data_IF_314657368396
#
_entry.id   IF_314657368396
#
_cell.length_a   1.000
_cell.length_b   1.000
_cell.length_c   1.000
_cell.angle_alpha   90.00
_cell.angle_beta   90.00
_cell.angle_gamma   90.00
#
_symmetry.space_group_name_H-M   'P 1'
#
loop_
_entity.id
_entity.type
_entity.pdbx_description
1 polymer ?
#
# COMPACT_ATOMS: atom_id res chain seq x y z
N UNK A 1 3.45 18.90 -32.11
CA UNK A 1 2.58 19.32 -32.57
C UNK A 1 1.19 18.41 -31.32
N UNK A 2 0.85 19.09 -30.74
CA UNK A 2 -0.67 19.99 -30.51
C UNK A 2 -1.56 18.83 -30.37
N UNK A 3 -2.79 18.90 -29.80
CA UNK A 3 -3.22 19.74 -28.91
C UNK A 3 -3.68 19.63 -27.67
N UNK A 4 -3.60 20.41 -26.71
CA UNK A 4 -4.77 20.78 -25.23
C UNK A 4 -6.05 21.02 -25.73
N UNK A 5 -7.08 20.79 -24.70
CA UNK A 5 -8.55 20.92 -24.30
C UNK A 5 -8.48 20.57 -22.82
N UNK A 6 -8.72 21.28 -21.93
CA UNK A 6 -9.10 21.10 -20.72
C UNK A 6 -10.84 22.05 -20.94
N UNK A 7 -11.70 21.38 -20.25
CA UNK A 7 -12.95 22.00 -19.88
C UNK A 7 -12.92 22.31 -18.00
N UNK A 8 -13.04 23.08 -17.78
CA UNK A 8 -13.74 23.71 -16.04
C UNK A 8 -14.52 22.89 -15.46
N UNK A 9 -14.71 22.17 -14.48
CA UNK A 9 -15.76 21.59 -13.85
C UNK A 9 -15.72 22.67 -13.15
N UNK A 10 -17.27 22.82 -12.15
CA UNK A 10 -17.61 24.38 -11.43
C UNK A 10 -17.27 23.25 -9.95
N UNK A 11 -17.44 24.02 -9.36
CA UNK A 11 -17.23 23.59 -7.08
C UNK A 11 -18.54 22.94 -6.95
N UNK A 12 -18.37 22.16 -5.95
CA UNK A 12 -19.11 22.59 -4.95
C UNK A 12 -19.11 20.89 -3.91
N UNK A 13 -18.02 21.12 -3.29
CA UNK A 13 -18.76 20.16 -2.09
C UNK A 13 -17.53 20.43 -0.85
N UNK A 14 -18.42 20.63 0.25
CA UNK A 14 -18.64 21.45 1.58
C UNK A 14 -17.46 20.18 2.12
N UNK A 15 -16.73 20.91 3.02
CA UNK A 15 -16.08 20.70 3.71
C UNK A 15 -15.98 20.85 5.17
N UNK A 16 -16.78 19.97 5.86
CA UNK A 16 -16.40 19.70 7.18
C UNK A 16 -14.74 20.21 8.39
N UNK A 17 -14.78 21.46 9.02
CA UNK A 17 -13.74 21.47 9.19
C UNK A 17 -13.87 21.48 11.36
N UNK A 18 -12.81 20.59 11.49
CA UNK A 18 -12.53 20.12 12.43
C UNK A 18 -12.08 21.21 13.28
N UNK A 19 -12.48 21.71 14.89
CA UNK A 19 -12.52 22.33 15.63
C UNK A 19 -11.00 22.84 16.63
N UNK A 20 -10.99 23.49 15.65
CA UNK A 20 -9.13 23.56 15.98
C UNK A 20 -9.53 25.40 16.93
N UNK A 21 -9.14 24.44 17.94
CA UNK A 21 -9.78 26.12 19.25
C UNK A 21 -8.32 26.85 18.81
N UNK A 22 -8.93 28.21 18.15
CA UNK A 22 -9.07 29.52 18.27
C UNK A 22 -8.38 30.36 19.52
N UNK A 23 -7.45 30.39 20.12
CA UNK A 23 -7.06 31.69 21.05
C UNK A 23 -7.10 32.68 20.33
N UNK A 24 -8.13 33.79 20.39
CA UNK A 24 -8.51 35.24 19.92
C UNK A 24 -7.16 35.75 21.51
N UNK A 25 -6.00 36.27 20.52
CA UNK A 25 -5.17 37.22 21.21
C UNK A 25 -5.81 38.35 21.28
N UNK A 26 -6.30 38.78 22.60
CA UNK A 26 -7.13 40.07 22.70
C UNK A 26 -6.09 41.03 22.04
N UNK A 27 -6.37 41.80 21.06
CA UNK A 27 -6.00 43.20 20.55
C UNK A 27 -6.28 44.07 22.39
N UNK A 28 -5.69 44.28 23.01
CA UNK A 28 -5.49 45.58 23.89
C UNK A 28 -5.50 46.73 23.51
N UNK A 29 -6.04 47.66 23.20
CA UNK A 29 -5.70 48.27 22.35
C UNK A 29 -5.24 49.63 23.43
N UNK A 30 -4.15 50.33 23.53
CA UNK A 30 -3.43 51.47 24.27
C UNK A 30 -4.67 52.66 24.89
N UNK A 31 -4.08 52.76 26.47
CA UNK A 31 -4.89 53.51 26.85
C UNK A 31 -4.17 55.00 25.95
N UNK A 32 -5.71 55.80 25.48
CA UNK A 32 -5.28 57.13 24.57
C UNK A 32 -4.17 58.09 25.28
N UNK A 33 -3.41 58.44 25.21
CA UNK A 33 -2.00 58.81 26.14
C UNK A 33 -2.45 60.51 25.51
N UNK A 34 -2.65 61.61 26.67
CA UNK A 34 -3.01 62.71 26.15
C UNK A 34 -1.39 63.75 25.66
N UNK A 35 -1.84 64.04 24.39
CA UNK A 35 -0.96 65.02 23.39
C UNK A 35 -0.15 66.10 24.42
N UNK A 36 1.20 66.21 24.54
CA UNK A 36 1.82 67.37 25.46
C UNK A 36 2.00 68.28 24.89
N UNK A 37 1.56 69.36 24.78
CA UNK A 37 1.74 70.92 23.21
C UNK A 37 3.03 71.47 24.46
N UNK A 38 3.44 71.28 23.22
CA UNK A 38 5.14 71.44 23.12
C UNK A 38 5.13 72.96 22.24
N UNK A 39 5.77 73.93 22.39
CA UNK A 39 6.29 75.12 21.38
C UNK A 39 6.65 74.77 20.44
N UNK A 40 6.92 75.51 19.00
CA UNK A 40 8.15 74.54 17.71
C UNK A 40 9.67 75.29 17.98
N UNK A 41 10.02 75.83 19.14
CA UNK A 41 10.88 76.62 19.85
C UNK A 41 11.29 75.80 20.65
N UNK A 42 10.55 75.30 21.53
CA UNK A 42 11.06 73.77 22.95
C UNK A 42 11.39 72.99 22.25
N UNK A 43 10.59 72.17 21.18
CA UNK A 43 10.86 71.51 20.55
C UNK A 43 12.43 71.20 19.64
N UNK A 44 13.24 72.54 19.41
CA UNK A 44 13.62 72.44 18.81
C UNK A 44 14.93 72.50 19.86
N UNK A 45 14.80 73.01 21.10
CA UNK A 45 16.21 73.17 21.51
C UNK A 45 16.23 71.91 22.58
N UNK A 46 14.91 71.33 22.43
CA UNK A 46 14.85 69.39 23.26
C UNK A 46 15.29 68.61 21.88
N UNK A 47 15.98 69.31 21.03
CA UNK A 47 16.55 68.00 19.61
C UNK A 47 15.82 67.20 19.21
N UNK A 48 13.73 67.21 18.97
CA UNK A 48 13.11 66.61 18.67
C UNK A 48 12.99 66.33 17.71
N UNK A 49 13.12 65.08 16.60
CA UNK A 49 13.13 64.89 14.76
C UNK A 49 12.16 63.75 15.06
N UNK A 50 11.38 64.61 14.13
CA UNK A 50 10.14 63.22 13.35
C UNK A 50 10.52 62.61 12.26
N UNK A 51 10.56 61.14 12.11
CA UNK A 51 10.50 60.57 10.97
C UNK A 51 9.73 60.03 10.66
N UNK A 52 8.78 59.75 9.08
CA UNK A 52 7.62 59.21 8.98
C UNK A 52 7.62 57.85 9.15
N UNK A 53 6.83 56.90 9.89
CA UNK A 53 6.31 55.64 10.16
C UNK A 53 6.32 55.09 8.34
N UNK A 54 7.34 54.32 8.32
CA UNK A 54 7.34 53.20 7.23
C UNK A 54 6.57 51.79 7.57
N UNK A 55 5.47 51.46 7.29
CA UNK A 55 5.29 50.15 7.45
C UNK A 55 5.94 49.07 6.35
N UNK A 56 6.64 48.06 7.12
CA UNK A 56 7.22 47.42 6.80
C UNK A 56 6.28 46.48 6.15
N UNK A 57 6.12 45.80 4.98
CA UNK A 57 5.48 45.33 3.89
C UNK A 57 5.71 43.88 4.27
N UNK A 58 7.04 43.41 4.59
CA UNK A 58 7.72 41.97 4.69
C UNK A 58 7.95 41.80 6.11
N UNK A 59 6.88 40.55 6.32
CA UNK A 59 6.96 39.89 7.39
C UNK A 59 7.43 38.02 7.39
N UNK A 60 9.16 38.01 7.25
CA UNK A 60 9.57 37.09 7.02
C UNK A 60 9.17 35.57 8.29
N UNK A 61 8.45 35.30 8.28
CA UNK A 61 8.53 33.96 9.24
C UNK A 61 9.37 32.89 8.55
N UNK A 62 10.23 32.82 9.80
CA UNK A 62 10.89 31.54 9.34
C UNK A 62 9.96 30.38 10.00
N UNK A 63 9.76 29.04 9.38
CA UNK A 63 9.02 28.41 9.60
C UNK A 63 10.11 26.67 9.58
N UNK A 64 9.71 25.37 10.17
CA UNK A 64 10.61 24.45 9.77
C UNK A 64 9.37 23.07 8.95
N UNK A 65 9.73 22.86 7.75
CA UNK A 65 8.53 21.48 7.31
C UNK A 65 10.05 20.33 7.29
N UNK A 66 9.24 18.97 6.88
CA UNK A 66 9.73 17.73 6.65
C UNK A 66 9.26 17.58 5.57
N UNK A 67 10.24 16.82 4.23
CA UNK A 67 9.48 15.80 3.61
C UNK A 67 9.11 14.98 3.87
N UNK A 68 7.88 14.35 3.77
CA UNK A 68 7.95 12.85 3.68
C UNK A 68 7.67 12.25 2.17
N UNK A 69 7.60 11.14 1.83
CA UNK A 69 7.10 10.25 1.00
C UNK A 69 5.83 10.48 1.09
N UNK A 70 5.17 10.30 0.38
CA UNK A 70 3.50 10.18 -0.13
C UNK A 70 3.41 8.39 -0.04
N UNK A 71 2.25 7.97 1.16
CA UNK A 71 2.19 6.69 1.04
C UNK A 71 2.17 5.88 -0.23
N UNK A 72 1.97 6.44 -1.47
CA UNK A 72 1.74 5.64 -2.45
C UNK A 72 2.90 5.20 -3.28
N UNK A 73 3.91 5.76 -3.02
CA UNK A 73 5.51 6.23 -3.72
C UNK A 73 6.59 5.05 -2.68
N UNK A 74 5.75 4.65 -1.94
CA UNK A 74 6.79 3.38 -0.95
C UNK A 74 6.27 1.97 -0.88
N UNK A 75 6.65 1.28 -0.93
CA UNK A 75 5.67 -0.26 -1.19
C UNK A 75 7.53 -0.94 0.03
N UNK A 76 6.49 -1.92 0.61
CA UNK A 76 7.26 -2.82 0.98
C UNK A 76 6.76 -4.31 0.64
N UNK A 77 8.24 -4.98 -0.13
CA UNK A 77 7.96 -6.22 -0.72
C UNK A 77 8.76 -7.11 0.52
N UNK A 78 7.57 -8.09 1.51
CA UNK A 78 7.65 -8.97 2.76
C UNK A 78 7.82 -10.46 1.72
N UNK A 79 8.48 -11.08 2.42
CA UNK A 79 8.69 -12.72 1.93
C UNK A 79 7.57 -13.34 3.17
N UNK A 80 6.65 -14.36 2.07
CA UNK A 80 5.25 -14.84 2.44
C UNK A 80 6.18 -16.27 3.51
N UNK A 81 6.92 -16.57 3.38
CA UNK A 81 7.80 -18.05 4.29
C UNK A 81 8.87 -17.51 4.81
N UNK A 82 9.28 -17.73 6.11
CA UNK A 82 10.58 -17.96 6.03
C UNK A 82 11.55 -18.96 5.49
N UNK A 83 12.89 -18.19 5.06
CA UNK A 83 13.87 -18.28 4.27
C UNK A 83 15.32 -17.39 4.02
N UNK A 84 16.23 -17.75 3.10
CA UNK A 84 17.08 -17.26 2.92
C UNK A 84 16.97 -16.89 1.70
N UNK A 85 17.84 -14.99 1.38
CA UNK A 85 17.83 -14.36 0.39
C UNK A 85 19.44 -14.84 0.03
N UNK A 86 19.61 -16.04 -1.03
CA UNK A 86 20.93 -15.91 -1.71
C UNK A 86 21.79 -15.13 -2.33
N UNK A 87 20.82 -13.91 -3.42
CA UNK A 87 21.36 -13.20 -4.11
C UNK A 87 20.22 -11.91 -4.13
N UNK A 88 20.75 -10.72 -3.64
CA UNK A 88 20.43 -9.34 -4.16
C UNK A 88 20.99 -8.47 -5.87
N UNK A 89 19.70 -8.63 -6.58
CA UNK A 89 20.23 -9.00 -7.92
C UNK A 89 20.06 -6.96 -8.07
N UNK A 90 19.58 -6.55 -7.36
CA UNK A 90 19.80 -4.59 -7.38
C UNK A 90 20.31 -4.02 -6.49
N UNK A 91 21.18 -3.10 -6.89
CA UNK A 91 22.07 -1.73 -6.36
C UNK A 91 20.89 -1.01 -5.13
N UNK A 92 21.48 -0.66 -4.27
CA UNK A 92 20.49 0.49 -3.66
C UNK A 92 20.86 2.12 -4.26
N UNK A 93 19.61 2.56 -4.83
CA UNK A 93 19.60 3.97 -6.19
C UNK A 93 19.54 3.03 -7.19
N UNK A 94 19.53 2.03 -7.30
CA UNK A 94 19.03 1.48 -8.66
C UNK A 94 17.91 1.81 -9.41
N UNK A 95 17.23 2.48 -10.31
CA UNK A 95 15.93 2.80 -11.09
C UNK A 95 15.57 1.35 -11.30
N UNK A 96 14.30 0.76 -10.58
CA UNK A 96 13.44 -0.31 -11.27
C UNK A 96 12.41 -0.35 -11.45
N UNK A 97 11.99 -1.41 -12.49
CA UNK A 97 10.55 -1.32 -13.07
C UNK A 97 9.80 -2.12 -12.53
N UNK A 98 8.30 -2.06 -12.59
CA UNK A 98 7.54 -2.65 -12.11
C UNK A 98 7.38 -3.91 -12.79
N UNK A 99 8.17 -5.45 -11.70
CA UNK A 99 8.25 -6.51 -12.27
C UNK A 99 9.04 -6.96 -12.00
N UNK A 100 10.32 -6.12 -12.35
CA UNK A 100 11.59 -6.48 -12.32
C UNK A 100 12.41 -7.22 -11.20
N UNK A 101 12.76 -8.25 -11.27
CA UNK A 101 13.64 -9.03 -10.23
C UNK A 101 13.84 -8.51 -8.72
N UNK A 102 14.30 -8.11 -8.61
CA UNK A 102 14.75 -7.72 -7.05
C UNK A 102 15.75 -8.76 -6.46
N UNK A 103 15.69 -9.34 -6.04
CA UNK A 103 16.16 -11.03 -5.31
C UNK A 103 16.16 -12.04 -5.84
N UNK A 104 16.93 -13.43 -5.37
CA UNK A 104 16.20 -14.68 -5.63
C UNK A 104 15.83 -14.78 -4.00
N UNK A 105 14.98 -15.39 -3.92
CA UNK A 105 14.35 -16.46 -2.56
C UNK A 105 14.48 -17.87 -2.99
N UNK A 106 15.12 -18.24 -1.26
CA UNK A 106 14.62 -19.75 -1.20
C UNK A 106 14.33 -20.42 0.31
N UNK A 107 13.20 -20.72 0.51
CA UNK A 107 12.79 -21.23 1.23
C UNK A 107 12.81 -22.73 1.67
N UNK A 108 12.89 -23.23 2.55
CA UNK A 108 12.53 -24.98 2.72
C UNK A 108 11.12 -25.25 3.03
N UNK A 109 10.29 -23.94 4.04
CA UNK A 109 8.87 -24.28 4.18
C UNK A 109 8.24 -24.11 2.59
N UNK A 110 9.01 -23.00 1.70
CA UNK A 110 7.69 -22.92 0.21
C UNK A 110 8.20 -24.49 -0.21
N UNK A 111 8.90 -25.18 0.00
CA UNK A 111 9.38 -26.22 -0.88
C UNK A 111 8.27 -27.01 -0.36
N UNK A 112 8.20 -27.35 1.02
CA UNK A 112 7.32 -28.44 1.92
C UNK A 112 5.53 -28.15 1.22
N UNK A 113 5.32 -26.80 1.01
CA UNK A 113 4.00 -26.82 0.98
C UNK A 113 3.61 -27.07 -0.87
N UNK A 114 4.68 -26.71 -1.63
CA UNK A 114 4.69 -27.41 -2.98
C UNK A 114 4.96 -28.82 -3.43
N UNK A 115 5.73 -29.55 -2.45
CA UNK A 115 5.52 -30.69 -2.14
C UNK A 115 3.85 -31.07 -1.62
N UNK A 116 3.33 -30.10 -1.04
CA UNK A 116 2.21 -31.17 -0.11
C UNK A 116 0.92 -30.76 -1.25
N UNK A 117 0.79 -30.16 -2.29
CA UNK A 117 0.51 -29.75 -3.25
C UNK A 117 0.48 -30.64 -4.55
N UNK A 118 2.03 -30.92 -4.32
CA UNK A 118 2.03 -31.92 -5.41
C UNK A 118 1.74 -33.58 -5.57
N UNK A 119 1.81 -33.80 -4.06
CA UNK A 119 1.12 -34.78 -3.69
C UNK A 119 -0.43 -35.20 -3.69
N UNK A 120 -1.22 -34.19 -2.91
CA UNK A 120 -2.12 -33.58 -3.32
C UNK A 120 -3.02 -33.94 -4.85
N UNK A 121 -1.95 -33.10 -5.76
CA UNK A 121 -2.76 -33.51 -7.23
C UNK A 121 -2.83 -34.55 -7.89
N UNK A 122 -1.56 -35.68 -7.25
CA UNK A 122 -1.35 -37.02 -7.48
C UNK A 122 -2.62 -38.02 -7.06
N UNK A 123 -2.83 -37.30 -5.79
CA UNK A 123 -4.38 -38.26 -4.88
C UNK A 123 -5.16 -37.80 -5.37
N UNK A 124 -5.67 -36.70 -6.13
CA UNK A 124 -6.68 -36.37 -6.58
C UNK A 124 -6.94 -37.26 -8.22
N UNK A 125 -5.85 -37.17 -8.45
CA UNK A 125 -5.77 -37.80 -10.07
C UNK A 125 -6.15 -38.84 -10.27
N UNK A 126 -5.39 -39.57 -8.90
CA UNK A 126 -5.46 -41.78 -9.14
C UNK A 126 -7.10 -41.58 -8.51
N UNK A 127 -7.71 -40.60 -7.31
CA UNK A 127 -9.26 -41.12 -7.12
C UNK A 127 -10.21 -40.85 -8.46
N UNK A 128 -9.52 -39.95 -9.37
CA UNK A 128 -10.88 -39.57 -10.39
C UNK A 128 -10.55 -40.59 -11.36
N UNK A 129 -9.86 -41.39 -11.56
CA UNK A 129 -9.19 -42.43 -12.87
C UNK A 129 -10.07 -43.64 -11.89
N UNK A 130 -10.15 -43.85 -10.38
CA UNK A 130 -10.92 -44.47 -9.69
C UNK A 130 -12.53 -44.90 -10.23
N UNK A 131 -12.94 -42.95 -10.52
CA UNK A 131 -14.27 -43.01 -10.07
C UNK A 131 -14.60 -43.09 -11.60
N UNK A 132 -14.09 -42.78 -12.13
CA UNK A 132 -14.23 -43.36 -13.75
C UNK A 132 -14.35 -44.65 -14.42
N UNK A 133 -13.75 -45.32 -13.77
CA UNK A 133 -13.53 -46.40 -13.62
C UNK A 133 -14.79 -47.40 -13.42
N UNK A 134 -15.07 -46.86 -11.90
CA UNK A 134 -15.93 -47.29 -11.20
C UNK A 134 -17.33 -47.19 -11.90
N UNK A 135 -17.59 -45.99 -12.82
CA UNK A 135 -18.64 -45.51 -12.83
C UNK A 135 -18.96 -46.32 -14.11
N UNK A 136 -18.25 -46.80 -14.75
CA UNK A 136 -18.11 -47.38 -16.29
C UNK A 136 -18.55 -48.83 -15.40
N UNK A 137 -17.94 -49.44 -14.91
CA UNK A 137 -18.39 -50.64 -14.29
C UNK A 137 -20.03 -50.63 -13.83
N UNK A 138 -20.12 -49.44 -13.14
CA UNK A 138 -22.02 -49.20 -12.74
C UNK A 138 -22.95 -49.36 -13.58
N UNK A 139 -22.39 -48.37 -14.42
CA UNK A 139 -23.18 -48.68 -15.78
C UNK A 139 -23.25 -50.06 -16.74
N UNK A 140 -22.25 -50.91 -16.88
CA UNK A 140 -22.32 -52.13 -16.84
C UNK A 140 -23.46 -53.34 -16.10
N UNK A 141 -24.13 -52.85 -14.86
CA UNK A 141 -23.82 -53.38 -13.70
C UNK A 141 -23.22 -54.16 -12.89
N UNK A 142 -21.84 -53.85 -12.64
CA UNK A 142 -20.99 -55.17 -12.32
C UNK A 142 -20.44 -55.13 -10.68
N UNK A 143 -20.78 -53.23 -10.59
CA UNK A 143 -20.42 -53.54 -9.24
C UNK A 143 -21.58 -52.29 -8.19
N UNK A 144 -21.77 -52.52 -7.07
CA UNK A 144 -22.92 -52.08 -6.25
C UNK A 144 -22.89 -50.74 -6.15
N UNK A 145 -24.53 -50.36 -6.05
CA UNK A 145 -24.19 -48.95 -5.73
C UNK A 145 -23.62 -47.83 -4.97
N UNK A 146 -23.22 -48.73 -3.85
CA UNK A 146 -22.55 -48.43 -2.56
C UNK A 146 -21.42 -47.75 -2.73
N UNK A 147 -20.75 -48.83 -3.57
CA UNK A 147 -18.81 -48.57 -3.80
C UNK A 147 -18.92 -47.72 -5.26
N UNK A 148 -19.63 -47.00 -5.93
CA UNK A 148 -20.01 -46.54 -6.47
C UNK A 148 -20.33 -44.89 -5.66
N UNK A 149 -20.49 -44.79 -4.71
CA UNK A 149 -21.23 -43.62 -3.78
C UNK A 149 -19.67 -43.31 -2.92
N UNK A 150 -19.34 -44.02 -2.20
CA UNK A 150 -17.94 -44.17 -1.90
C UNK A 150 -16.23 -43.76 -2.86
N UNK A 151 -16.54 -44.36 -3.51
CA UNK A 151 -15.68 -43.63 -4.93
C UNK A 151 -15.86 -42.10 -5.01
N UNK A 152 -17.17 -41.53 -5.36
CA UNK A 152 -17.47 -40.79 -5.36
C UNK A 152 -17.27 -39.81 -4.48
N UNK A 153 -17.14 -39.91 -2.83
CA UNK A 153 -16.77 -39.49 -1.74
C UNK A 153 -15.29 -38.78 -1.75
N UNK A 154 -14.60 -40.55 -2.08
CA UNK A 154 -13.15 -40.25 -2.20
C UNK A 154 -12.63 -39.43 -3.25
N UNK A 155 -13.46 -39.13 -4.47
CA UNK A 155 -13.22 -38.19 -5.44
C UNK A 155 -13.30 -36.51 -4.94
N UNK A 156 -14.23 -36.43 -4.28
CA UNK A 156 -14.38 -35.18 -3.82
C UNK A 156 -13.51 -34.57 -2.74
N UNK A 157 -13.60 -35.42 -1.93
CA UNK A 157 -12.47 -35.52 -0.60
C UNK A 157 -10.82 -35.00 -1.21
N UNK A 158 -10.38 -35.73 -2.03
CA UNK A 158 -9.21 -35.37 -2.92
C UNK A 158 -9.33 -33.53 -3.29
N UNK A 159 -10.17 -34.16 -3.97
CA UNK A 159 -10.53 -32.74 -5.06
C UNK A 159 -10.25 -31.19 -4.13
N UNK A 160 -11.15 -31.53 -2.86
CA UNK A 160 -11.18 -30.38 -1.84
C UNK A 160 -9.89 -30.02 -1.08
N UNK A 161 -8.96 -31.42 -0.78
CA UNK A 161 -7.65 -31.14 -0.87
C UNK A 161 -7.05 -30.50 -1.43
N UNK A 162 -6.81 -30.84 -2.91
CA UNK A 162 -6.71 -29.84 -3.52
C UNK A 162 -6.59 -28.48 -3.61
N UNK A 163 -7.81 -28.13 -3.47
CA UNK A 163 -8.27 -26.92 -3.44
C UNK A 163 -7.90 -26.19 -2.04
N UNK A 164 -7.81 -26.90 -0.80
CA UNK A 164 -7.25 -26.25 0.09
C UNK A 164 -5.67 -25.78 0.41
N UNK A 165 -5.01 -26.72 -0.16
CA UNK A 165 -3.41 -26.64 -0.78
C UNK A 165 -3.03 -25.64 -1.85
N UNK A 166 -3.81 -25.10 -2.44
CA UNK A 166 -4.01 -24.37 -3.53
C UNK A 166 -4.24 -22.81 -2.82
N UNK A 167 -5.12 -22.87 -2.01
CA UNK A 167 -5.94 -21.94 -1.11
C UNK A 167 -5.07 -21.29 -0.39
N UNK A 168 -4.07 -22.17 0.39
CA UNK A 168 -3.01 -22.20 1.37
C UNK A 168 -1.59 -21.32 0.24
N UNK A 169 -1.59 -22.22 -0.47
CA UNK A 169 -0.37 -21.00 -1.55
C UNK A 169 -0.66 -19.62 -2.08
N UNK A 170 -2.14 -19.79 -2.43
CA UNK A 170 -2.67 -18.40 -2.75
C UNK A 170 -2.63 -17.33 -1.29
N UNK A 171 -2.86 -17.42 -0.29
CA UNK A 171 -2.85 -16.88 0.56
C UNK A 171 -1.29 -16.03 1.29
N UNK A 172 -0.37 -17.37 0.80
CA UNK A 172 0.79 -16.46 1.13
C UNK A 172 1.31 -15.76 -0.22
N UNK A 173 0.25 -15.24 -1.47
CA UNK A 173 1.12 -14.19 -2.21
C UNK A 173 2.11 -14.36 -3.06
N UNK A 174 2.14 -15.64 -3.53
CA UNK A 174 3.26 -16.46 -4.27
C UNK A 174 2.18 -16.33 -5.67
N UNK A 175 2.77 -15.35 -6.59
CA UNK A 175 3.00 -15.64 -7.96
C UNK A 175 4.09 -16.23 -8.55
N UNK A 176 3.48 -17.45 -8.86
CA UNK A 176 4.97 -18.35 -9.58
C UNK A 176 5.36 -17.57 -11.18
N UNK A 177 6.07 -16.10 -11.28
CA UNK A 177 6.56 -16.12 -12.20
C UNK A 177 8.35 -16.11 -12.58
N UNK A 178 8.61 -17.84 -12.56
CA UNK A 178 9.70 -18.00 -12.39
C UNK A 178 9.93 -18.39 -13.44
N UNK A 179 10.35 -18.34 -14.73
CA UNK A 179 11.00 -19.51 -16.10
C UNK A 179 11.88 -20.69 -15.12
N UNK A 180 11.28 -21.61 -15.18
CA UNK A 180 11.57 -23.08 -14.93
C UNK A 180 13.27 -22.85 -15.13
N UNK A 181 13.61 -23.01 -14.38
CA UNK A 181 15.67 -23.30 -14.58
C UNK A 181 15.90 -23.65 -15.60
N UNK A 182 16.56 -23.14 -16.62
CA UNK A 182 17.55 -24.02 -17.42
C UNK A 182 18.35 -23.26 -16.86
N UNK A 183 19.50 -24.43 -16.13
CA UNK A 183 21.19 -24.44 -16.10
C UNK A 183 21.40 -25.47 -15.00
#
# INVERSE_FOLDING_TARGET
>A
MVFSRFPRIGAAIASAVFLVGQSFAQSTNPPAMQPVPLSADQARALGVRFSPVQASANLEVGTHARVVFRPDAQYVVAAPYAGIVPRVIVAVGQTVRRGEALATFASPQLFEASRALTEANSQVNLAQKSLARDKLLFDDGIIANSRLQATEARATEAAAMVKARRAELASAGIAFTGAGGEA
#
